data_IF_028289091222
#
_entry.id   IF_028289091222
#
_cell.length_a   1.000
_cell.length_b   1.000
_cell.length_c   1.000
_cell.angle_alpha   90.00
_cell.angle_beta   90.00
_cell.angle_gamma   90.00
#
_symmetry.space_group_name_H-M   'P 1'
#
loop_
_entity.id
_entity.type
_entity.pdbx_description
1 polymer ?
#
# COMPACT_ATOMS: atom_id res chain seq x y z
N UNK A 1 -13.53 -14.15 28.89
CA UNK A 1 -14.38 -14.20 27.89
C UNK A 1 -15.00 -12.69 27.39
N UNK A 2 -14.85 -11.65 28.82
CA UNK A 2 -15.62 -10.78 28.69
C UNK A 2 -15.30 -9.03 28.11
N UNK A 3 -13.85 -9.54 27.95
CA UNK A 3 -13.35 -8.12 27.37
C UNK A 3 -13.43 -7.89 25.42
N UNK A 4 -13.56 -9.25 24.72
CA UNK A 4 -13.27 -9.33 23.38
C UNK A 4 -14.24 -8.53 23.13
N UNK A 5 -15.76 -8.80 23.34
CA UNK A 5 -16.93 -8.58 22.74
C UNK A 5 -17.14 -6.70 22.91
N UNK A 6 -16.45 -6.18 24.04
CA UNK A 6 -16.55 -4.76 24.25
C UNK A 6 -15.29 -3.88 23.11
N UNK A 7 -14.45 -4.64 22.42
CA UNK A 7 -13.62 -4.45 21.38
C UNK A 7 -14.08 -4.10 19.84
N UNK A 8 -14.93 -5.79 19.87
CA UNK A 8 -16.11 -5.40 18.50
C UNK A 8 -17.46 -4.71 18.57
N UNK A 9 -17.99 -4.09 20.10
CA UNK A 9 -19.05 -3.03 19.73
C UNK A 9 -19.19 -1.65 19.43
N UNK A 10 -17.28 -1.64 19.32
CA UNK A 10 -16.84 0.08 19.28
C UNK A 10 -16.58 0.47 18.21
N UNK A 11 -16.77 -0.38 16.89
CA UNK A 11 -15.91 -0.34 15.91
C UNK A 11 -17.31 0.25 14.56
N UNK A 12 -18.35 0.51 15.15
CA UNK A 12 -20.10 0.40 14.11
C UNK A 12 -20.12 1.97 14.11
N UNK A 13 -19.51 2.93 15.29
CA UNK A 13 -19.96 4.45 15.15
C UNK A 13 -18.18 5.20 14.56
N UNK A 14 -18.15 4.85 13.72
CA UNK A 14 -16.78 5.74 13.15
C UNK A 14 -17.29 6.79 12.14
N UNK A 15 -17.91 7.62 12.22
CA UNK A 15 -17.86 8.94 11.63
C UNK A 15 -16.81 9.12 10.12
N UNK A 16 -17.02 9.00 8.85
CA UNK A 16 -16.44 9.31 8.11
C UNK A 16 -15.76 11.06 8.00
N UNK A 17 -14.31 11.20 8.93
CA UNK A 17 -14.07 12.12 8.82
C UNK A 17 -12.54 11.89 8.04
N UNK A 18 -12.96 12.42 6.48
CA UNK A 18 -11.67 12.22 5.50
C UNK A 18 -10.00 12.91 5.93
N UNK A 19 -10.30 13.98 7.02
CA UNK A 19 -9.40 14.89 7.26
C UNK A 19 -8.27 13.58 7.85
N UNK A 20 -6.80 13.80 7.55
CA UNK A 20 -6.09 13.34 7.94
C UNK A 20 -5.42 14.17 9.44
N UNK A 21 -5.94 13.13 10.27
CA UNK A 21 -5.45 13.04 11.94
C UNK A 21 -4.13 12.67 12.06
N UNK A 22 -3.06 13.36 12.69
CA UNK A 22 -1.75 13.27 12.71
C UNK A 22 -1.47 13.93 14.58
N UNK A 23 -0.57 12.62 14.81
CA UNK A 23 0.04 13.15 16.26
C UNK A 23 1.19 12.93 16.31
N UNK A 24 1.86 14.14 16.76
CA UNK A 24 3.33 13.91 17.21
C UNK A 24 3.36 13.56 18.33
N UNK A 25 4.34 12.26 18.82
CA UNK A 25 4.96 11.97 19.75
C UNK A 25 5.87 12.71 20.71
N UNK A 26 6.99 13.41 19.48
CA UNK A 26 7.92 13.48 20.08
C UNK A 26 7.43 15.50 20.96
N UNK A 27 6.78 15.70 20.04
CA UNK A 27 6.32 17.16 20.95
C UNK A 27 5.35 17.47 22.19
N UNK A 28 4.52 15.97 22.41
CA UNK A 28 4.04 15.78 23.96
C UNK A 28 4.70 15.65 25.02
N UNK A 29 6.32 14.82 24.31
CA UNK A 29 7.35 14.36 25.23
C UNK A 29 8.06 15.67 25.59
N UNK A 30 8.63 16.03 24.21
CA UNK A 30 8.58 17.99 24.64
C UNK A 30 8.49 18.63 25.17
N UNK A 31 6.99 18.67 25.34
CA UNK A 31 6.19 20.04 26.11
C UNK A 31 6.31 19.04 27.78
N UNK A 32 6.17 17.69 28.34
CA UNK A 32 7.09 17.57 29.21
C UNK A 32 8.03 17.64 30.09
N UNK A 33 9.08 17.59 28.95
CA UNK A 33 10.48 17.67 29.29
C UNK A 33 10.62 19.39 29.96
N UNK A 34 9.94 19.95 28.71
CA UNK A 34 10.10 21.55 29.05
C UNK A 34 9.57 22.04 30.64
N UNK A 35 7.97 21.10 30.77
CA UNK A 35 7.95 21.20 32.25
C UNK A 35 8.78 20.54 33.71
N UNK A 36 9.18 19.61 33.23
CA UNK A 36 9.95 19.11 34.39
C UNK A 36 11.18 19.98 34.39
N UNK A 37 11.79 20.60 33.29
CA UNK A 37 12.60 21.67 33.29
C UNK A 37 12.51 23.10 33.97
N UNK A 38 11.64 23.76 34.11
CA UNK A 38 10.81 24.56 34.73
C UNK A 38 10.46 24.02 35.97
N UNK A 39 10.46 23.12 36.39
CA UNK A 39 10.07 22.91 37.59
C UNK A 39 11.47 22.84 38.61
N UNK A 40 12.63 21.98 37.52
CA UNK A 40 13.70 21.48 38.65
C UNK A 40 14.84 22.28 38.13
N UNK A 41 14.52 23.70 37.79
CA UNK A 41 15.92 24.19 37.24
C UNK A 41 16.54 24.88 38.47
N UNK A 42 17.84 24.94 38.69
CA UNK A 42 18.38 25.62 40.11
C UNK A 42 18.85 27.08 39.65
N UNK A 43 19.69 27.63 40.01
CA UNK A 43 19.80 29.24 39.93
C UNK A 43 20.95 29.30 38.61
N UNK A 44 21.43 27.96 38.72
CA UNK A 44 22.39 28.33 38.05
C UNK A 44 21.86 27.72 36.33
N UNK A 45 20.93 27.16 36.32
CA UNK A 45 20.59 27.09 34.93
C UNK A 45 19.43 27.78 34.54
N UNK A 46 19.04 29.02 35.00
CA UNK A 46 17.96 29.35 35.03
C UNK A 46 18.34 30.71 34.03
N UNK A 47 19.58 30.70 33.89
CA UNK A 47 20.16 31.81 32.72
C UNK A 47 20.28 31.14 31.32
N UNK A 48 19.67 29.74 31.32
CA UNK A 48 19.09 29.20 29.98
C UNK A 48 18.06 29.52 29.20
N UNK A 49 17.42 29.71 28.35
CA UNK A 49 16.25 29.77 28.09
C UNK A 49 15.44 28.87 27.30
N UNK A 50 14.36 28.59 27.08
CA UNK A 50 14.29 27.62 25.95
C UNK A 50 14.16 27.20 24.89
N UNK A 51 14.91 28.41 23.96
CA UNK A 51 15.34 28.47 22.97
C UNK A 51 16.56 28.26 23.12
N UNK A 52 17.65 28.38 23.79
CA UNK A 52 18.99 27.95 23.65
C UNK A 52 19.15 26.61 24.26
N UNK A 53 17.89 25.56 24.29
CA UNK A 53 18.38 24.52 25.07
C UNK A 53 17.91 23.31 23.34
N UNK A 54 18.84 22.26 23.38
CA UNK A 54 19.20 21.13 22.45
C UNK A 54 18.42 20.26 23.42
N UNK A 55 17.27 19.66 23.26
CA UNK A 55 16.96 18.53 23.46
C UNK A 55 16.60 17.62 22.76
N UNK A 56 17.20 16.22 23.08
CA UNK A 56 17.97 15.03 22.31
C UNK A 56 16.46 13.54 22.91
N UNK A 57 15.72 13.74 22.39
CA UNK A 57 14.37 12.59 23.23
C UNK A 57 15.35 11.18 22.30
N UNK A 58 15.12 10.03 23.47
CA UNK A 58 15.51 8.52 23.13
C UNK A 58 14.41 7.88 23.51
N UNK A 59 13.89 7.22 22.73
CA UNK A 59 12.77 6.00 22.16
C UNK A 59 13.27 4.61 23.00
N UNK A 60 14.34 4.59 22.79
CA UNK A 60 15.50 3.06 22.69
C UNK A 60 14.57 1.97 24.18
N UNK A 61 14.14 2.96 25.37
CA UNK A 61 13.41 1.82 26.26
C UNK A 61 11.85 2.16 26.49
N UNK A 62 11.58 2.30 25.00
CA UNK A 62 9.59 2.25 25.01
C UNK A 62 9.53 1.17 23.89
N UNK A 63 8.88 0.59 24.22
CA UNK A 63 8.23 -0.79 23.23
C UNK A 63 7.35 -0.52 22.73
N UNK A 64 7.06 -0.90 21.61
CA UNK A 64 5.86 -0.21 20.52
C UNK A 64 5.21 -2.23 19.94
N UNK A 65 4.58 -2.14 20.78
CA UNK A 65 3.51 -3.69 19.81
C UNK A 65 2.77 -3.24 19.36
N UNK A 66 2.75 -3.93 18.52
CA UNK A 66 1.59 -3.71 17.09
C UNK A 66 0.83 -5.16 17.35
N UNK A 67 -0.31 -5.01 16.96
CA UNK A 67 -1.74 -5.90 17.21
C UNK A 67 -1.66 -6.46 15.53
N UNK A 68 -2.43 -7.26 15.59
CA UNK A 68 -2.80 -7.55 13.84
C UNK A 68 -3.75 -6.51 13.47
N UNK A 69 -3.79 -6.17 12.09
CA UNK A 69 -4.52 -5.62 11.54
C UNK A 69 -5.71 -6.46 10.91
N UNK A 70 -6.75 -5.60 10.91
CA UNK A 70 -8.28 -5.76 10.86
C UNK A 70 -8.40 -4.90 9.60
N UNK A 71 -8.94 -5.81 8.51
CA UNK A 71 -9.22 -5.16 7.02
C UNK A 71 -11.23 -5.41 7.67
N UNK A 72 -11.58 -3.73 7.05
CA UNK A 72 -13.04 -3.88 6.98
C UNK A 72 -13.73 -2.87 6.18
N UNK A 73 -14.51 -3.34 5.52
CA UNK A 73 -15.23 -2.30 4.33
C UNK A 73 -14.54 -2.98 2.55
N UNK A 74 -14.38 -4.08 2.93
CA UNK A 74 -13.48 -4.81 1.81
C UNK A 74 -14.07 -5.04 0.15
N UNK A 75 -13.95 -4.13 -0.51
CA UNK A 75 -14.67 -4.53 -2.33
C UNK A 75 -13.68 -5.20 -2.90
N UNK A 76 -13.46 -5.89 -3.63
CA UNK A 76 -13.01 -6.41 -5.03
C UNK A 76 -13.94 -6.15 -6.30
N UNK A 77 -13.19 -5.61 -7.17
CA UNK A 77 -13.42 -5.36 -7.92
C UNK A 77 -12.32 -6.48 -9.83
N UNK A 78 -13.14 -7.28 -10.68
CA UNK A 78 -12.32 -7.80 -11.48
C UNK A 78 -12.70 -7.28 -12.57
N UNK A 79 -11.15 -7.06 -13.13
CA UNK A 79 -11.65 -6.52 -14.56
C UNK A 79 -10.38 -7.32 -15.85
N UNK A 80 -10.67 -7.51 -17.42
CA UNK A 80 -10.17 -8.05 -17.85
C UNK A 80 -9.41 -6.71 -18.90
N UNK A 81 -7.96 -6.98 -19.39
CA UNK A 81 -7.19 -6.06 -20.23
C UNK A 81 -6.86 -7.05 -21.40
N UNK A 82 -7.28 -6.58 -22.70
CA UNK A 82 -6.54 -7.13 -24.21
C UNK A 82 -4.59 -6.04 -24.07
N UNK A 83 -4.05 -6.76 -23.85
CA UNK A 83 -2.80 -6.50 -23.58
C UNK A 83 -1.71 -6.07 -24.80
N UNK A 84 -2.17 -7.51 -25.56
CA UNK A 84 -1.77 -7.48 -27.19
C UNK A 84 -2.76 -8.47 -28.10
N UNK A 85 -2.95 -7.68 -29.43
CA UNK A 85 -3.91 -8.18 -30.05
C UNK A 85 -3.21 -8.54 -31.59
N UNK A 86 -3.23 -9.62 -31.86
CA UNK A 86 -2.20 -10.04 -33.66
C UNK A 86 -3.67 -10.82 -34.92
N UNK A 87 -3.42 -10.43 -35.97
CA UNK A 87 -4.21 -11.07 -36.65
C UNK A 87 -2.93 -12.18 -37.52
N UNK A 88 -3.73 -13.75 -38.14
CA UNK A 88 -2.94 -13.88 -38.91
C UNK A 88 -3.95 -14.35 -39.70
N UNK A 89 -3.29 -14.47 -40.73
CA UNK A 89 -4.20 -14.18 -42.19
C UNK A 89 -3.89 -15.73 -42.75
N UNK A 90 -4.70 -16.20 -43.54
CA UNK A 90 -3.99 -17.22 -44.47
C UNK A 90 -4.97 -17.54 -45.56
N UNK A 91 -4.94 -16.65 -47.01
CA UNK A 91 -5.18 -16.65 -47.69
C UNK A 91 -4.80 -17.74 -48.87
N UNK A 92 -4.31 -18.91 -48.51
CA UNK A 92 -3.44 -19.83 -49.39
C UNK A 92 -5.23 -21.09 -49.32
N UNK A 93 -4.71 -21.92 -49.98
CA UNK A 93 -5.91 -23.05 -50.16
C UNK A 93 -5.37 -24.13 -48.99
N UNK A 94 -4.47 -24.22 -48.54
CA UNK A 94 -3.70 -25.26 -47.19
C UNK A 94 -3.65 -24.64 -45.99
N UNK A 95 -3.72 -25.50 -44.89
CA UNK A 95 -3.81 -25.16 -43.25
C UNK A 95 -2.29 -24.31 -43.18
N UNK A 96 -1.70 -23.24 -42.44
CA UNK A 96 -0.84 -23.05 -42.05
C UNK A 96 -0.74 -22.73 -40.55
N UNK A 97 0.77 -22.95 -40.03
CA UNK A 97 0.82 -23.41 -38.46
C UNK A 97 1.51 -21.69 -38.51
N UNK A 98 1.47 -20.95 -37.19
CA UNK A 98 2.19 -20.01 -37.02
C UNK A 98 2.40 -19.98 -35.66
N UNK A 99 3.78 -19.74 -35.00
CA UNK A 99 4.04 -19.53 -33.76
C UNK A 99 3.82 -18.34 -33.20
N UNK A 100 3.03 -18.06 -32.18
CA UNK A 100 2.41 -16.98 -31.16
C UNK A 100 3.52 -16.67 -29.96
N UNK A 101 4.41 -16.52 -29.71
CA UNK A 101 5.40 -15.84 -28.74
C UNK A 101 5.68 -14.29 -28.80
N UNK A 102 4.87 -14.10 -26.88
CA UNK A 102 4.69 -12.60 -26.83
C UNK A 102 5.19 -12.98 -25.27
N UNK A 103 6.01 -11.50 -24.77
CA UNK A 103 6.44 -11.80 -23.08
C UNK A 103 5.85 -10.22 -23.03
N UNK A 104 5.30 -9.86 -21.38
CA UNK A 104 4.91 -8.83 -21.43
C UNK A 104 4.94 -8.38 -20.01
N UNK A 105 5.94 -7.34 -19.07
CA UNK A 105 5.46 -7.21 -17.72
C UNK A 105 4.12 -6.36 -17.22
N UNK A 106 3.61 -6.73 -15.97
CA UNK A 106 2.75 -5.68 -15.30
C UNK A 106 2.88 -5.19 -14.47
N UNK A 107 2.78 -3.96 -13.51
CA UNK A 107 3.01 -4.02 -12.41
C UNK A 107 1.71 -3.69 -11.52
N UNK A 108 2.11 -5.01 -10.15
CA UNK A 108 0.75 -4.62 -9.31
C UNK A 108 1.45 -3.26 -8.13
N UNK A 109 0.14 -3.03 -7.89
CA UNK A 109 0.43 -1.75 -7.01
C UNK A 109 -0.25 -1.86 -5.95
N UNK A 110 0.63 -1.69 -4.48
CA UNK A 110 0.06 -1.85 -3.26
C UNK A 110 0.13 -0.20 -2.52
N UNK A 111 -1.24 0.61 -2.40
CA UNK A 111 -0.77 1.52 -2.14
C UNK A 111 -1.28 1.78 -0.37
N UNK A 112 -1.00 2.14 0.47
CA UNK A 112 -1.32 2.18 2.00
C UNK A 112 -1.56 4.17 1.87
N UNK A 113 -2.75 4.33 2.22
CA UNK A 113 -3.02 5.92 3.23
C UNK A 113 -3.32 5.97 4.62
N UNK A 114 -2.51 6.53 5.11
CA UNK A 114 -3.02 6.93 6.61
C UNK A 114 -4.21 7.86 6.78
N UNK A 115 -5.15 7.75 7.17
CA UNK A 115 -5.97 8.44 7.65
C UNK A 115 -6.11 9.37 9.16
N UNK A 116 -5.71 8.47 10.30
CA UNK A 116 -5.54 8.58 11.76
C UNK A 116 -4.43 7.97 12.26
N UNK A 117 -3.13 8.65 12.09
CA UNK A 117 -1.70 8.26 12.94
C UNK A 117 -1.16 8.24 13.81
N UNK A 118 0.10 8.34 14.26
CA UNK A 118 1.06 8.61 15.24
C UNK A 118 2.28 9.07 14.62
N UNK A 119 2.88 9.70 14.45
CA UNK A 119 4.79 9.73 14.41
C UNK A 119 5.46 10.35 15.54
N UNK A 120 6.41 9.53 15.70
CA UNK A 120 8.08 10.18 16.04
C UNK A 120 9.34 10.20 15.25
N UNK A 121 9.96 11.07 15.72
CA UNK A 121 11.60 11.45 15.27
C UNK A 121 12.20 9.91 14.95
N UNK A 122 12.32 9.05 15.52
CA UNK A 122 13.02 7.99 15.09
C UNK A 122 12.34 7.19 14.05
N UNK A 123 12.91 6.59 13.19
CA UNK A 123 11.87 5.77 12.20
C UNK A 123 11.52 4.75 13.04
N UNK A 124 10.27 4.50 12.66
CA UNK A 124 9.14 3.27 13.01
C UNK A 124 8.42 2.77 11.79
N UNK A 125 8.60 1.57 11.96
CA UNK A 125 7.53 0.87 10.87
C UNK A 125 6.41 0.24 11.38
N UNK A 126 5.23 -0.32 10.36
CA UNK A 126 3.79 -0.76 10.59
C UNK A 126 4.50 -2.09 9.75
N UNK A 127 3.96 -3.50 10.25
CA UNK A 127 4.33 -4.58 9.59
C UNK A 127 2.66 -4.44 8.54
N UNK A 128 2.35 -5.00 7.82
CA UNK A 128 1.43 -5.17 6.99
C UNK A 128 1.03 -7.08 6.66
N UNK A 129 0.38 -7.56 7.24
CA UNK A 129 0.10 -9.21 6.92
C UNK A 129 -0.83 -8.48 5.79
N UNK A 130 -0.96 -8.65 4.20
CA UNK A 130 -1.24 -9.10 3.12
C UNK A 130 -2.91 -9.87 3.44
N UNK A 131 -3.98 -9.27 3.25
CA UNK A 131 -5.12 -10.46 3.53
C UNK A 131 -5.17 -11.99 2.15
N UNK A 132 -5.73 -12.48 3.08
CA UNK A 132 -5.18 -14.21 2.74
C UNK A 132 -6.11 -14.46 0.74
N UNK A 133 -6.72 -13.76 0.72
CA UNK A 133 -7.15 -14.14 -0.63
C UNK A 133 -6.29 -13.13 -1.64
N UNK A 134 -5.01 -12.28 -1.07
CA UNK A 134 -3.98 -11.56 -2.38
C UNK A 134 -2.90 -12.45 -2.33
N UNK A 135 -2.97 -13.48 -1.21
CA UNK A 135 -1.47 -14.43 -1.17
C UNK A 135 -1.78 -15.57 -1.87
N UNK A 136 -3.36 -16.35 -1.69
CA UNK A 136 -3.29 -17.46 -2.44
C UNK A 136 -3.21 -16.81 -4.22
N UNK A 137 -3.53 -15.84 -4.48
CA UNK A 137 -3.37 -15.38 -6.04
C UNK A 137 -1.76 -14.96 -6.79
N UNK A 138 -1.16 -14.80 -5.47
CA UNK A 138 0.34 -14.39 -6.10
C UNK A 138 1.40 -15.03 -5.26
N UNK A 139 1.51 -16.19 -5.22
CA UNK A 139 3.25 -16.90 -5.06
C UNK A 139 4.68 -15.97 -4.63
N UNK A 140 4.39 -14.36 -5.86
CA UNK A 140 5.48 -14.26 -5.87
C UNK A 140 5.38 -13.09 -5.25
N UNK A 141 4.09 -12.40 -4.10
CA UNK A 141 4.05 -11.29 -3.55
C UNK A 141 4.90 -11.69 -1.98
N UNK A 142 5.73 -10.69 -1.19
CA UNK A 142 5.78 -11.08 -0.08
C UNK A 142 4.46 -11.27 0.82
N UNK A 143 3.91 -12.10 1.88
CA UNK A 143 2.90 -11.56 2.64
C UNK A 143 2.97 -10.79 3.31
N UNK A 144 4.50 -10.37 4.03
CA UNK A 144 4.44 -9.08 4.97
C UNK A 144 5.15 -7.91 4.25
N UNK A 145 4.16 -6.11 4.16
CA UNK A 145 4.67 -5.42 3.49
C UNK A 145 5.06 -4.22 5.13
N UNK A 146 6.46 -3.98 5.33
CA UNK A 146 7.14 -3.60 6.22
C UNK A 146 6.44 -1.53 5.88
N UNK A 147 5.94 -0.94 6.54
CA UNK A 147 5.69 0.81 6.08
C UNK A 147 6.08 1.78 7.18
N UNK A 148 6.78 2.89 6.69
CA UNK A 148 7.20 4.08 7.62
C UNK A 148 5.99 4.21 8.08
N UNK A 149 5.68 4.49 9.39
CA UNK A 149 4.87 5.47 10.15
C UNK A 149 4.35 6.45 9.45
N UNK A 150 3.10 6.65 9.63
CA UNK A 150 2.39 7.81 8.84
C UNK A 150 2.75 8.23 7.52
N UNK A 151 3.32 7.68 6.69
CA UNK A 151 3.64 8.43 5.14
C UNK A 151 2.77 7.32 4.32
N UNK A 152 2.03 7.79 3.65
CA UNK A 152 1.66 7.27 2.60
C UNK A 152 2.22 6.57 1.58
N UNK A 153 2.37 5.10 1.31
CA UNK A 153 2.96 4.36 0.74
C UNK A 153 2.65 3.82 -0.30
N UNK A 154 3.05 3.48 -1.53
CA UNK A 154 2.96 2.93 -2.58
C UNK A 154 4.14 1.93 -2.82
N UNK A 155 3.80 0.41 -2.67
CA UNK A 155 4.77 -0.67 -3.58
C UNK A 155 4.98 -1.05 -4.60
N UNK A 156 5.24 -1.45 -5.53
CA UNK A 156 5.22 -1.67 -6.83
C UNK A 156 5.83 -3.16 -6.73
N UNK A 157 5.32 -4.11 -7.53
CA UNK A 157 5.84 -5.40 -7.74
C UNK A 157 5.67 -5.54 -9.45
N UNK A 158 6.77 -6.00 -10.05
CA UNK A 158 6.88 -6.44 -11.45
C UNK A 158 6.25 -7.44 -11.66
N UNK A 159 5.62 -7.63 -12.07
CA UNK A 159 5.15 -9.46 -12.89
C UNK A 159 5.34 -10.06 -14.41
N UNK A 160 5.71 -10.70 -15.10
CA UNK A 160 6.29 -11.09 -16.26
C UNK A 160 5.35 -12.35 -16.98
N UNK A 161 4.85 -11.95 -17.89
CA UNK A 161 3.73 -12.94 -18.42
C UNK A 161 4.63 -13.25 -19.67
N UNK A 162 4.69 -14.61 -20.11
CA UNK A 162 4.81 -14.83 -21.16
C UNK A 162 3.90 -16.28 -21.65
N UNK A 163 3.97 -15.91 -23.33
CA UNK A 163 2.66 -16.86 -24.04
C UNK A 163 3.92 -17.37 -24.95
N UNK A 164 3.64 -18.61 -25.27
CA UNK A 164 4.76 -19.63 -26.30
C UNK A 164 3.64 -20.82 -26.98
N UNK A 165 2.46 -20.30 -27.82
CA UNK A 165 1.67 -20.82 -28.66
C UNK A 165 1.53 -21.16 -30.26
N UNK A 166 1.49 -22.61 -30.51
CA UNK A 166 0.84 -22.61 -32.09
C UNK A 166 -0.50 -22.32 -32.38
N UNK A 167 -0.76 -21.75 -33.43
CA UNK A 167 -1.86 -21.22 -33.70
C UNK A 167 -1.96 -22.36 -35.33
N UNK A 168 -2.72 -23.03 -35.25
CA UNK A 168 -3.02 -23.55 -36.84
C UNK A 168 -3.89 -22.49 -37.82
N UNK A 169 -4.08 -22.06 -38.96
CA UNK A 169 -4.82 -20.61 -39.83
C UNK A 169 -5.43 -22.05 -40.97
N UNK A 170 -6.92 -22.50 -40.89
CA UNK A 170 -7.29 -22.66 -41.99
C UNK A 170 -7.57 -22.29 -42.86
N UNK A 171 -7.33 -22.94 -44.01
CA UNK A 171 -7.38 -22.33 -45.71
C UNK A 171 -8.48 -20.82 -45.53
N UNK A 172 -8.07 -19.89 -46.21
CA UNK A 172 -9.17 -18.87 -46.51
C UNK A 172 -10.12 -17.82 -44.98
N UNK A 173 -9.22 -18.05 -44.27
CA UNK A 173 -9.85 -17.62 -42.82
C UNK A 173 -8.36 -16.76 -42.23
N UNK A 174 -8.56 -15.97 -41.22
CA UNK A 174 -7.97 -14.95 -40.27
C UNK A 174 -8.10 -15.39 -38.88
N UNK A 175 -7.47 -15.83 -38.22
CA UNK A 175 -7.82 -15.75 -36.72
C UNK A 175 -6.98 -14.99 -36.10
N UNK A 176 -7.43 -14.43 -35.38
CA UNK A 176 -7.40 -12.93 -34.06
C UNK A 176 -6.94 -13.79 -32.62
N UNK A 177 -6.03 -13.14 -32.61
CA UNK A 177 -5.53 -13.54 -31.20
C UNK A 177 -5.55 -12.95 -30.72
N UNK A 178 -5.91 -12.72 -28.88
CA UNK A 178 -5.56 -11.93 -28.38
C UNK A 178 -5.37 -11.96 -26.70
N UNK A 179 -4.80 -11.58 -26.13
CA UNK A 179 -3.27 -11.85 -24.50
C UNK A 179 -4.15 -11.07 -24.04
N UNK A 180 -5.45 -11.66 -23.25
CA UNK A 180 -5.76 -10.89 -21.86
C UNK A 180 -5.43 -11.08 -20.82
N UNK A 181 -5.27 -10.05 -19.78
CA UNK A 181 -4.63 -10.04 -18.61
C UNK A 181 -6.35 -10.04 -17.62
N UNK A 182 -6.10 -10.25 -16.67
CA UNK A 182 -7.43 -9.93 -15.61
C UNK A 182 -6.78 -10.39 -14.24
N UNK A 183 -6.86 -8.74 -14.04
CA UNK A 183 -6.76 -7.92 -13.26
C UNK A 183 -7.84 -7.83 -11.88
N UNK A 184 -7.25 -7.89 -10.47
CA UNK A 184 -8.26 -7.67 -9.39
C UNK A 184 -8.01 -6.42 -8.54
N UNK A 185 -9.02 -5.90 -8.25
CA UNK A 185 -8.41 -4.31 -7.46
C UNK A 185 -9.17 -4.84 -6.25
N UNK A 186 -8.26 -4.42 -5.00
CA UNK A 186 -8.75 -4.90 -3.35
C UNK A 186 -8.85 -3.47 -2.52
N UNK A 187 -10.20 -3.31 -2.27
CA UNK A 187 -9.83 -1.84 -1.46
C UNK A 187 -10.39 -2.19 -0.42
N UNK A 188 -9.90 -1.40 1.01
CA UNK A 188 -10.34 -1.74 1.82
C UNK A 188 -10.07 -0.72 2.97
N UNK A 189 -10.69 -0.12 4.11
CA UNK A 189 -10.03 0.41 5.11
C UNK A 189 -9.14 -0.69 6.38
N UNK A 190 -8.39 -0.11 7.12
CA UNK A 190 -7.68 -0.77 7.86
C UNK A 190 -7.84 -0.01 9.29
N UNK A 191 -7.60 -0.97 10.11
CA UNK A 191 -7.49 -0.62 11.80
C UNK A 191 -5.86 -1.23 12.47
N UNK A 192 -5.32 -0.75 12.86
CA UNK A 192 -4.28 -1.19 13.57
C UNK A 192 -3.77 -0.60 14.67
N UNK A 193 -3.91 -1.34 16.17
CA UNK A 193 -3.53 -0.77 17.30
C UNK A 193 -2.32 -1.07 17.50
N UNK A 194 -1.96 -0.08 17.98
CA UNK A 194 -0.30 -0.11 18.71
C UNK A 194 -0.36 0.45 20.19
N UNK A 195 0.36 -0.88 21.05
CA UNK A 195 0.25 -0.07 22.77
C UNK A 195 1.60 0.18 22.80
N UNK A 196 2.27 0.96 23.84
CA UNK A 196 3.48 1.30 24.20
C UNK A 196 3.51 1.78 25.15
N UNK A 197 4.56 1.05 25.81
CA UNK A 197 4.94 1.30 26.94
C UNK A 197 6.13 1.22 27.12
N UNK A 198 7.13 1.56 28.73
CA UNK A 198 8.09 1.84 29.33
C UNK A 198 8.20 3.43 29.08
N UNK A 199 10.09 3.24 29.09
CA UNK A 199 10.48 4.58 29.71
C UNK A 199 11.32 5.61 28.80
N UNK A 200 11.14 6.79 28.97
CA UNK A 200 11.54 7.59 27.28
C UNK A 200 12.73 8.58 27.89
N UNK A 201 13.74 8.72 27.84
CA UNK A 201 14.93 9.21 27.91
C UNK A 201 15.27 10.50 27.18
N UNK A 202 15.50 11.85 28.19
CA UNK A 202 15.73 12.64 27.15
C UNK A 202 17.00 13.58 27.95
N UNK A 203 17.97 14.23 26.78
CA UNK A 203 19.20 15.06 27.03
C UNK A 203 19.15 16.27 26.82
N UNK A 204 19.10 17.26 27.72
CA UNK A 204 19.00 18.71 27.73
C UNK A 204 20.26 19.12 27.65
N UNK A 205 21.35 19.95 26.36
CA UNK A 205 21.97 20.32 26.34
C UNK A 205 21.98 22.26 25.66
N UNK A 206 23.11 22.73 25.62
CA UNK A 206 23.07 24.25 24.50
C UNK A 206 22.95 23.82 23.78
N UNK A 207 22.27 24.56 22.50
CA UNK A 207 22.83 25.00 21.26
C UNK A 207 24.03 25.45 20.51
N UNK A 208 24.34 25.72 21.61
CA UNK A 208 25.87 26.69 21.27
C UNK A 208 26.67 25.48 21.61
N UNK A 209 26.69 24.76 22.73
CA UNK A 209 27.71 23.99 23.07
C UNK A 209 26.89 22.72 22.89
N UNK A 210 26.31 21.84 21.90
CA UNK A 210 25.57 20.52 22.42
C UNK A 210 26.32 19.37 22.90
N UNK A 211 27.72 19.37 22.75
CA UNK A 211 28.29 18.78 24.11
C UNK A 211 28.25 18.98 25.34
N UNK A 212 28.08 20.05 25.69
CA UNK A 212 27.75 20.24 27.12
C UNK A 212 26.71 20.19 27.57
N UNK A 213 26.58 18.62 28.47
CA UNK A 213 25.20 18.31 29.03
C UNK A 213 24.84 19.08 30.66
N UNK A 214 23.76 19.38 30.48
CA UNK A 214 22.87 20.21 31.38
C UNK A 214 22.05 19.83 32.81
N UNK A 215 21.41 18.41 31.62
CA UNK A 215 20.69 17.63 32.09
C UNK A 215 20.06 16.73 31.81
N UNK A 216 20.10 15.12 32.65
CA UNK A 216 18.74 14.04 31.86
C UNK A 216 18.01 14.15 32.32
N UNK A 217 16.93 13.35 31.77
CA UNK A 217 15.29 13.38 32.48
C UNK A 217 14.74 12.08 31.80
N UNK A 218 14.29 11.64 32.90
CA UNK A 218 13.70 9.94 32.49
C UNK A 218 12.57 10.01 33.15
N UNK A 219 11.19 9.56 32.17
CA UNK A 219 9.96 9.38 32.38
C UNK A 219 9.39 8.36 31.53
N UNK A 220 8.32 7.47 32.78
CA UNK A 220 7.05 6.51 31.83
C UNK A 220 6.48 7.24 31.11
N UNK A 221 6.68 6.61 29.96
CA UNK A 221 5.64 7.07 28.86
C UNK A 221 4.35 7.09 28.93
N UNK A 222 3.69 6.26 29.76
CA UNK A 222 2.40 5.71 30.25
C UNK A 222 1.56 7.12 30.60
N UNK A 223 2.81 7.71 31.79
CA UNK A 223 2.30 8.82 32.55
C UNK A 223 2.32 10.12 32.07
N UNK A 224 3.49 10.22 31.36
CA UNK A 224 4.11 11.38 30.36
C UNK A 224 2.23 11.59 29.52
N UNK A 225 2.02 10.31 28.61
CA UNK A 225 0.87 10.35 27.38
C UNK A 225 -0.35 10.63 28.59
N UNK A 226 -0.62 10.04 29.67
CA UNK A 226 -1.79 10.54 30.28
C UNK A 226 -1.95 11.26 30.82
N UNK A 227 -0.94 12.52 31.34
CA UNK A 227 -0.65 13.89 31.97
C UNK A 227 -0.97 14.69 30.75
N UNK A 228 -0.48 14.27 29.85
CA UNK A 228 -0.83 14.94 28.47
C UNK A 228 -2.52 15.00 27.58
N UNK A 229 -3.13 13.72 27.66
CA UNK A 229 -4.17 13.51 27.58
C UNK A 229 -5.25 14.53 28.44
N UNK A 230 -4.70 14.68 29.61
CA UNK A 230 -5.66 15.67 30.92
C UNK A 230 -5.54 16.62 30.61
N UNK A 231 -4.74 17.63 29.68
CA UNK A 231 -4.85 18.63 29.64
C UNK A 231 -5.01 19.33 28.22
N UNK A 232 -4.81 18.10 27.27
CA UNK A 232 -5.65 18.63 25.54
C UNK A 232 -6.63 16.67 25.20
N UNK A 233 -7.76 17.60 25.47
CA UNK A 233 -8.89 17.07 24.53
C UNK A 233 -8.68 16.20 23.64
N UNK A 234 -8.07 17.02 22.79
CA UNK A 234 -7.87 16.08 21.45
C UNK A 234 -6.62 15.10 20.98
N UNK A 235 -5.94 14.48 22.33
CA UNK A 235 -5.26 13.42 22.76
C UNK A 235 -6.46 12.42 23.15
N UNK A 236 -7.53 12.44 23.38
CA UNK A 236 -8.39 11.57 24.44
C UNK A 236 -8.38 10.37 23.08
N UNK A 237 -7.90 10.56 21.89
CA UNK A 237 -7.57 9.28 21.03
C UNK A 237 -6.88 8.18 21.83
N UNK A 238 -6.34 8.16 22.50
CA UNK A 238 -4.91 7.59 23.16
C UNK A 238 -6.09 6.71 24.44
N UNK A 239 -6.16 5.63 24.35
CA UNK A 239 -6.38 4.80 25.62
C UNK A 239 -5.73 4.36 26.55
N UNK A 240 -6.00 4.42 28.04
CA UNK A 240 -5.09 3.83 28.99
C UNK A 240 -5.91 2.63 29.09
N UNK A 241 -4.72 1.45 28.88
CA UNK A 241 -5.26 -0.08 29.33
C UNK A 241 -4.63 -0.43 30.50
N UNK A 242 -5.09 -0.27 31.53
CA UNK A 242 -5.15 -0.81 33.22
C UNK A 242 -4.68 -2.09 33.36
N UNK A 243 -3.81 -2.45 33.92
CA UNK A 243 -3.43 -4.33 33.71
C UNK A 243 -1.65 -4.41 34.91
N UNK A 244 -1.77 -5.35 35.19
CA UNK A 244 -0.24 -5.70 36.02
C UNK A 244 1.02 -4.88 35.41
N UNK A 245 1.01 -4.17 34.35
CA UNK A 245 1.84 -3.52 33.31
C UNK A 245 0.72 -2.45 32.62
N UNK A 246 1.06 -1.19 32.87
CA UNK A 246 0.48 -0.23 32.41
C UNK A 246 0.68 0.16 30.99
N UNK A 247 -0.43 0.53 30.15
CA UNK A 247 0.29 0.94 28.58
C UNK A 247 -0.74 1.87 27.71
N UNK A 248 0.01 2.62 26.97
CA UNK A 248 -1.02 3.48 26.12
C UNK A 248 -1.46 2.44 24.67
N UNK A 249 -2.91 2.77 24.70
CA UNK A 249 -2.99 2.04 23.09
C UNK A 249 -3.02 3.25 22.22
N UNK A 250 -3.07 3.16 20.66
CA UNK A 250 -3.91 4.08 20.10
C UNK A 250 -3.88 3.07 18.69
N UNK A 251 -5.36 3.52 18.17
CA UNK A 251 -5.40 3.03 16.55
C UNK A 251 -4.98 3.63 15.77
N UNK A 252 -4.51 3.41 14.94
CA UNK A 252 -4.14 3.66 13.55
C UNK A 252 -5.53 3.41 12.81
N UNK A 253 -5.90 3.99 11.36
CA UNK A 253 -6.64 3.93 10.37
C UNK A 253 -6.25 4.58 9.12
N UNK A 254 -6.57 3.75 8.36
CA UNK A 254 -6.48 4.33 6.85
C UNK A 254 -7.01 3.28 5.84
N UNK A 255 -6.19 3.97 4.84
CA UNK A 255 -6.98 2.86 3.31
C UNK A 255 -6.19 2.26 2.43
N UNK A 256 -6.26 0.89 1.86
CA UNK A 256 -5.75 0.33 1.11
C UNK A 256 -5.89 0.25 0.26
N UNK A 257 -5.63 0.18 -1.32
CA UNK A 257 -5.92 0.02 -2.02
C UNK A 257 -4.62 -0.86 -3.28
N UNK A 258 -4.82 -2.47 -3.04
CA UNK A 258 -4.19 -3.26 -3.84
C UNK A 258 -4.22 -3.41 -5.44
N UNK A 259 -3.91 -3.33 -6.93
CA UNK A 259 -4.33 -4.01 -7.88
C UNK A 259 -3.03 -4.77 -7.95
N UNK A 260 -3.93 -5.97 -8.76
CA UNK A 260 -2.72 -7.05 -9.41
C UNK A 260 -2.91 -8.09 -10.20
N UNK A 261 -2.00 -8.18 -11.38
CA UNK A 261 -2.75 -9.48 -12.01
C UNK A 261 -3.20 -10.81 -11.95
N UNK A 262 -4.00 -11.23 -12.57
CA UNK A 262 -4.48 -12.94 -11.40
C UNK A 262 -3.94 -13.87 -12.43
N UNK A 263 -4.31 -14.13 -13.49
CA UNK A 263 -4.47 -14.46 -14.71
C UNK A 263 -4.18 -14.06 -15.84
N UNK A 264 -3.62 -14.96 -17.16
CA UNK A 264 -3.41 -15.04 -18.75
C UNK A 264 -4.48 -15.67 -19.25
N UNK A 265 -5.32 -15.33 -20.21
CA UNK A 265 -6.09 -16.17 -21.33
C UNK A 265 -5.65 -15.93 -22.98
N UNK A 266 -5.73 -16.45 -23.37
CA UNK A 266 -5.61 -16.19 -24.74
C UNK A 266 -7.01 -16.66 -25.35
N UNK A 267 -7.44 -15.43 -26.26
CA UNK A 267 -8.97 -15.41 -26.57
C UNK A 267 -8.44 -15.68 -28.33
N UNK A 268 -8.92 -16.76 -28.90
CA UNK A 268 -9.04 -16.83 -30.22
C UNK A 268 -10.47 -16.82 -30.98
N UNK A 269 -10.17 -15.76 -32.24
CA UNK A 269 -11.16 -15.88 -32.65
C UNK A 269 -11.06 -16.39 -34.24
N UNK A 270 -12.24 -16.84 -35.06
CA UNK A 270 -11.90 -17.01 -36.41
C UNK A 270 -12.90 -16.29 -37.49
N UNK A 271 -12.55 -16.14 -38.49
CA UNK A 271 -13.05 -15.03 -39.53
C UNK A 271 -12.77 -15.97 -40.96
N UNK A 272 -13.81 -15.63 -41.97
CA UNK A 272 -13.51 -15.91 -43.16
C UNK A 272 -13.15 -14.98 -44.06
N UNK A 273 -12.05 -14.80 -44.79
CA UNK A 273 -11.60 -14.04 -45.38
C UNK A 273 -12.36 -14.20 -46.58
N UNK A 274 -12.61 -12.69 -47.26
CA UNK A 274 -13.53 -12.78 -49.05
C UNK A 274 -12.93 -13.56 -49.73
N UNK A 275 -13.26 -14.34 -50.61
CA UNK A 275 -12.70 -15.06 -51.45
C UNK A 275 -11.80 -13.82 -52.58
N UNK A 276 -10.59 -13.58 -53.32
CA UNK A 276 -10.13 -12.56 -54.21
C UNK A 276 -10.93 -12.83 -55.41
N UNK A 277 -11.68 -11.76 -55.89
CA UNK A 277 -12.43 -11.82 -56.91
C UNK A 277 -11.62 -11.87 -58.14
N UNK A 278 -11.29 -13.03 -58.63
CA UNK A 278 -10.95 -13.15 -59.89
C UNK A 278 -11.60 -11.95 -61.12
N UNK A 279 -10.77 -11.25 -61.36
CA UNK A 279 -11.22 -10.13 -62.66
C UNK A 279 -10.41 -10.96 -63.96
N UNK A 280 -11.37 -11.73 -64.38
CA UNK A 280 -11.45 -12.00 -65.96
C UNK A 280 -10.77 -10.90 -66.68
N UNK A 281 -9.13 -10.91 -67.30
CA UNK A 281 -8.81 -10.47 -68.37
C UNK A 281 -9.83 -10.08 -69.19
N UNK A 282 -9.85 -9.06 -69.59
CA UNK A 282 -10.88 -9.08 -71.33
C UNK A 282 -10.35 -10.01 -72.33
N UNK A 283 -10.68 -10.70 -72.46
CA UNK A 283 -10.12 -11.49 -74.13
C UNK A 283 -10.14 -10.50 -74.70
N UNK A 284 -9.56 -10.36 -75.81
CA UNK A 284 -9.09 -9.45 -77.07
C UNK A 284 -10.22 -10.24 -77.97
N UNK A 285 -11.03 -9.35 -78.22
CA UNK A 285 -12.15 -9.81 -79.43
C UNK A 285 -11.34 -10.70 -80.79
N UNK A 286 -11.63 -11.28 -81.44
CA UNK A 286 -11.46 -11.55 -82.49
C UNK A 286 -11.80 -10.91 -83.84
N UNK A 287 -10.60 -10.85 -84.49
CA UNK A 287 -11.19 -9.74 -85.75
C UNK A 287 -11.91 -10.92 -86.53
N UNK A 288 -13.08 -10.49 -87.28
CA UNK A 288 -14.18 -10.89 -88.05
C UNK A 288 -13.04 -10.70 -89.57
N UNK A 289 -12.93 -11.78 -89.74
CA UNK A 289 -12.07 -11.83 -91.34
C UNK A 289 -13.41 -11.88 -92.16
N UNK A 290 -13.73 -11.08 -92.88
CA UNK A 290 -14.48 -11.09 -94.38
C UNK A 290 -13.63 -11.82 -95.50
N UNK A 291 -13.97 -13.04 -95.70
CA UNK A 291 -14.07 -13.80 -96.75
C UNK A 291 -14.73 -13.34 -97.86
N UNK A 292 -14.35 -12.77 -99.15
CA UNK A 292 -15.24 -12.28 -100.25
C UNK A 292 -16.70 -12.73 -100.66
#
# INVERSE_FOLDING_TARGET
MGNQNKIQQNIENIQEDDQSYVINLDEIVEQWIRSIWNKAKTKSLSRFKHEDLLIKINWKHVSFIQNNINYYNSSISKFSRTIFRTNFDNKTTNEHSYTFATEKSTKSIFKFTFTRNVYKSQESTIVFHLPEQIIKLNNDIQCEQTIPFGKDTTIEYEKFWDVNSQIRVPSLTRIIAELNIDEEEFRSRFSVSIQFSGHITATISTRQAPNTYLKFIRGDIVKVIYQAMKNNPRLNVFKLIQGNSPSICFIIYGKCLFRYGVKQNIVVNQELLEKPSVSYPNMPSAPLEFCY
#
